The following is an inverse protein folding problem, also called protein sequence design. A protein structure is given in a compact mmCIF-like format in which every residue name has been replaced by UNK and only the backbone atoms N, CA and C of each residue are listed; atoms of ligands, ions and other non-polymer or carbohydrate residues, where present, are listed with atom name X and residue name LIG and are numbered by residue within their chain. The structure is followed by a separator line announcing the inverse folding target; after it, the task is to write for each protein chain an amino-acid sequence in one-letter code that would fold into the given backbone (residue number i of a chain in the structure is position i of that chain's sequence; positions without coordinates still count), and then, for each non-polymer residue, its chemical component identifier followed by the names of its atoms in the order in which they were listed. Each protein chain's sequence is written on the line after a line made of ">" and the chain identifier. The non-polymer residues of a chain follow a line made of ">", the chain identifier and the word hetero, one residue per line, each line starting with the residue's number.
data_IF_538401403085
#
_entry.id   IF_538401403085
#
_cell.length_a   1.000
_cell.length_b   1.000
_cell.length_c   1.000
_cell.angle_alpha   90.00
_cell.angle_beta   90.00
_cell.angle_gamma   90.00
#
_symmetry.space_group_name_H-M   'P 1'
#
loop_
_entity.id
_entity.type
_entity.pdbx_description
1 polymer ?
#
# COMPACT_ATOMS: atom_id res chain seq x y z
N UNK A 1 -36.62 -18.72 -14.49
CA UNK A 1 -37.59 -18.85 -15.43
C UNK A 1 -38.90 -19.55 -15.22
N UNK A 2 -39.10 -20.78 -14.91
CA UNK A 2 -40.05 -21.24 -14.09
C UNK A 2 -40.88 -20.71 -13.21
N UNK A 3 -40.18 -20.46 -12.48
CA UNK A 3 -41.04 -19.47 -10.86
C UNK A 3 -41.42 -18.13 -11.75
N UNK A 4 -40.97 -17.40 -12.75
CA UNK A 4 -41.60 -16.15 -13.23
C UNK A 4 -42.42 -16.60 -14.05
N UNK A 5 -42.74 -17.69 -14.75
CA UNK A 5 -43.50 -18.33 -15.69
C UNK A 5 -44.78 -18.17 -15.20
N UNK A 6 -44.98 -19.17 -13.85
CA UNK A 6 -46.06 -19.46 -13.04
C UNK A 6 -46.53 -18.41 -12.01
N UNK A 7 -45.90 -17.08 -12.19
CA UNK A 7 -46.02 -15.67 -11.43
C UNK A 7 -46.77 -15.25 -12.59
N UNK A 8 -46.18 -15.03 -14.04
CA UNK A 8 -47.53 -14.40 -14.80
C UNK A 8 -48.21 -14.91 -14.77
N UNK A 9 -48.52 -16.23 -15.30
CA UNK A 9 -49.44 -16.93 -15.22
C UNK A 9 -50.61 -16.74 -14.68
N UNK A 10 -49.90 -16.84 -13.03
CA UNK A 10 -50.68 -16.53 -12.20
C UNK A 10 -51.73 -15.19 -11.62
N UNK A 11 -50.81 -14.51 -12.56
CA UNK A 11 -51.28 -12.82 -12.42
C UNK A 11 -51.76 -12.34 -13.81
N UNK A 12 -51.79 -13.12 -14.76
CA UNK A 12 -52.18 -11.80 -15.64
C UNK A 12 -52.98 -13.28 -16.67
N UNK A 13 -53.39 -14.28 -16.31
CA UNK A 13 -54.31 -15.33 -17.23
C UNK A 13 -55.37 -15.00 -17.39
N UNK A 14 -56.09 -13.96 -16.46
CA UNK A 14 -57.70 -14.17 -17.03
C UNK A 14 -57.73 -12.48 -17.94
N UNK A 15 -56.14 -12.08 -17.95
CA UNK A 15 -56.56 -10.54 -18.85
C UNK A 15 -55.26 -10.63 -18.95
N UNK A 16 -54.58 -11.04 -20.85
CA UNK A 16 -53.66 -11.25 -21.04
C UNK A 16 -53.41 -9.49 -21.89
N UNK A 17 -54.50 -8.82 -22.28
CA UNK A 17 -53.95 -7.65 -22.23
C UNK A 17 -53.30 -6.64 -21.62
N UNK A 18 -53.72 -6.71 -20.01
CA UNK A 18 -52.95 -5.79 -18.71
C UNK A 18 -51.46 -6.42 -19.04
N UNK A 19 -51.08 -7.28 -19.33
CA UNK A 19 -49.33 -7.75 -19.41
C UNK A 19 -48.81 -6.50 -20.68
N UNK A 20 -49.55 -6.81 -21.73
CA UNK A 20 -49.07 -5.82 -22.99
C UNK A 20 -48.40 -4.36 -22.21
N UNK A 21 -49.90 -3.76 -21.66
CA UNK A 21 -49.88 -2.58 -21.22
C UNK A 21 -48.98 -2.08 -20.37
N UNK A 22 -49.32 -3.47 -19.25
CA UNK A 22 -47.46 -3.16 -18.06
C UNK A 22 -46.18 -2.97 -18.95
N UNK A 23 -45.63 -4.06 -19.47
CA UNK A 23 -44.49 -3.95 -20.34
C UNK A 23 -44.57 -2.80 -20.94
N UNK A 24 -45.28 -1.96 -22.35
CA UNK A 24 -45.82 -0.90 -22.66
C UNK A 24 -45.48 0.64 -21.88
N UNK A 25 -45.98 0.29 -20.45
CA UNK A 25 -45.04 1.59 -19.59
C UNK A 25 -44.41 1.07 -19.10
N UNK A 26 -43.65 0.33 -19.15
CA UNK A 26 -42.44 -0.12 -18.20
C UNK A 26 -41.18 0.35 -19.49
N UNK A 27 -41.20 0.41 -21.03
CA UNK A 27 -40.40 0.59 -21.86
C UNK A 27 -40.47 2.11 -21.83
N UNK A 28 -42.04 2.61 -22.00
CA UNK A 28 -42.14 4.03 -21.95
C UNK A 28 -41.04 4.94 -20.69
N UNK A 29 -41.06 4.24 -19.50
CA UNK A 29 -40.55 4.86 -18.40
C UNK A 29 -39.03 4.86 -18.52
N UNK A 30 -38.86 3.25 -19.41
CA UNK A 30 -37.32 3.70 -19.42
C UNK A 30 -36.88 4.73 -20.43
N UNK A 31 -37.58 4.64 -21.32
CA UNK A 31 -37.25 5.46 -22.34
C UNK A 31 -37.29 7.52 -22.19
N UNK A 32 -38.22 7.30 -20.67
CA UNK A 32 -37.91 8.47 -20.12
C UNK A 32 -36.81 9.33 -19.42
N UNK A 33 -36.40 7.70 -18.68
CA UNK A 33 -35.30 7.85 -17.71
C UNK A 33 -34.18 8.03 -18.97
N UNK A 34 -33.91 7.36 -19.63
CA UNK A 34 -32.54 7.57 -20.76
C UNK A 34 -32.93 8.72 -21.34
N UNK A 35 -33.89 9.77 -21.63
CA UNK A 35 -33.93 10.76 -22.36
C UNK A 35 -33.77 12.00 -21.39
N UNK A 36 -33.86 11.60 -19.90
CA UNK A 36 -33.68 12.49 -18.67
C UNK A 36 -32.19 12.41 -18.06
N UNK A 37 -31.60 11.64 -18.36
CA UNK A 37 -30.25 11.07 -18.18
C UNK A 37 -29.19 11.61 -19.23
N UNK A 38 -29.89 12.34 -20.46
CA UNK A 38 -28.84 12.63 -21.87
C UNK A 38 -29.22 14.22 -21.63
N UNK A 39 -30.15 14.84 -21.06
CA UNK A 39 -29.92 15.88 -21.08
C UNK A 39 -28.54 16.85 -20.32
N UNK A 40 -28.27 18.04 -20.90
CA UNK A 40 -26.96 18.30 -20.34
C UNK A 40 -26.55 18.95 -18.89
N UNK A 41 -25.57 18.53 -18.23
CA UNK A 41 -26.04 18.93 -16.78
C UNK A 41 -26.05 20.77 -16.47
N UNK A 42 -26.82 21.27 -16.05
CA UNK A 42 -27.48 22.41 -15.63
C UNK A 42 -27.10 22.49 -14.14
N UNK A 43 -25.98 22.66 -13.46
CA UNK A 43 -25.78 23.02 -12.54
C UNK A 43 -24.49 22.65 -11.84
N UNK A 44 -23.43 24.00 -11.54
CA UNK A 44 -22.47 23.30 -10.75
C UNK A 44 -22.61 22.47 -9.41
N UNK A 45 -23.87 22.28 -9.03
CA UNK A 45 -23.52 21.16 -7.85
C UNK A 45 -23.74 19.92 -7.92
N UNK A 46 -24.23 19.62 -9.56
CA UNK A 46 -23.91 18.52 -10.10
C UNK A 46 -22.69 17.75 -10.62
N UNK A 47 -21.96 18.82 -11.17
CA UNK A 47 -20.51 18.74 -11.76
C UNK A 47 -19.64 18.20 -9.96
N UNK A 48 -19.57 18.74 -8.64
CA UNK A 48 -19.36 18.71 -7.92
C UNK A 48 -19.56 16.80 -6.63
N UNK A 49 -20.92 16.68 -7.44
CA UNK A 49 -21.30 15.42 -7.40
C UNK A 49 -20.85 13.96 -8.18
N UNK A 50 -20.24 14.45 -8.77
CA UNK A 50 -18.96 13.57 -10.02
C UNK A 50 -17.86 13.37 -9.68
N UNK A 51 -17.27 12.48 -8.17
CA UNK A 51 -16.64 12.18 -7.76
C UNK A 51 -14.73 12.09 -8.78
N UNK A 52 -15.22 12.58 -9.49
CA UNK A 52 -13.97 12.79 -10.93
C UNK A 52 -13.15 13.29 -10.25
N UNK A 53 -12.84 14.57 -9.39
CA UNK A 53 -11.58 14.78 -9.23
C UNK A 53 -10.79 13.54 -7.84
N UNK A 54 -11.66 13.38 -7.06
CA UNK A 54 -11.48 12.56 -6.02
C UNK A 54 -10.96 11.13 -6.70
N UNK A 55 -11.30 10.67 -7.50
CA UNK A 55 -11.37 9.54 -8.15
C UNK A 55 -9.59 9.53 -9.17
N UNK A 56 -9.71 10.70 -9.28
CA UNK A 56 -8.12 11.27 -10.57
C UNK A 56 -6.93 10.93 -9.56
N UNK A 57 -7.25 11.72 -8.58
CA UNK A 57 -6.28 11.94 -6.93
C UNK A 57 -5.75 10.45 -6.72
N UNK A 58 -6.46 9.77 -6.28
CA UNK A 58 -6.82 8.33 -5.99
C UNK A 58 -5.73 7.59 -7.01
N UNK A 59 -6.43 7.76 -8.45
CA UNK A 59 -5.41 7.02 -9.53
C UNK A 59 -3.83 7.59 -9.49
N UNK A 60 -4.16 8.76 -9.55
CA UNK A 60 -2.86 9.17 -9.21
C UNK A 60 -1.79 8.44 -8.48
N UNK A 61 -2.32 8.22 -6.75
CA UNK A 61 -1.46 7.39 -5.68
C UNK A 61 -1.71 6.23 -6.22
N UNK A 62 -1.96 5.59 -6.79
CA UNK A 62 -1.93 4.20 -7.51
C UNK A 62 -0.88 3.89 -8.10
N UNK A 63 -0.63 5.30 -9.02
CA UNK A 63 0.33 4.60 -10.08
C UNK A 63 1.39 5.05 -9.95
N UNK A 64 1.74 6.28 -8.75
CA UNK A 64 2.87 6.65 -7.59
C UNK A 64 3.49 5.16 -7.21
N UNK A 65 2.40 4.53 -6.67
CA UNK A 65 2.78 3.69 -5.78
C UNK A 65 3.43 2.50 -6.60
N UNK A 66 2.31 2.09 -7.71
CA UNK A 66 3.15 1.02 -8.70
C UNK A 66 4.61 1.47 -9.51
N UNK A 67 4.59 2.70 -9.50
CA UNK A 67 6.04 3.14 -9.79
C UNK A 67 7.45 2.74 -9.18
N UNK A 68 7.21 3.22 -7.82
CA UNK A 68 8.11 3.35 -6.91
C UNK A 68 8.13 1.47 -6.68
N UNK A 69 7.21 1.04 -6.42
CA UNK A 69 7.05 -0.91 -6.77
C UNK A 69 7.89 -1.09 -7.46
N UNK A 70 8.09 -0.72 -9.19
CA UNK A 70 8.82 -0.86 -10.37
C UNK A 70 10.50 -0.68 -10.17
N UNK A 71 10.11 0.37 -9.54
CA UNK A 71 12.10 1.27 -9.22
C UNK A 71 12.48 0.27 -8.22
N UNK A 72 11.90 0.09 -7.17
CA UNK A 72 12.59 -1.05 -6.39
C UNK A 72 13.08 -2.47 -6.49
N UNK A 73 12.04 -3.18 -7.59
CA UNK A 73 12.54 -4.36 -8.21
C UNK A 73 13.79 -3.97 -9.40
N UNK A 74 13.38 -2.91 -10.04
CA UNK A 74 15.42 -2.74 -10.77
C UNK A 74 16.52 -2.63 -10.12
N UNK A 75 16.07 -1.60 -8.50
CA UNK A 75 17.40 -1.37 -7.84
C UNK A 75 17.47 -3.01 -7.00
N UNK A 76 16.52 -4.16 -7.23
CA UNK A 76 16.74 -5.66 -6.64
C UNK A 76 18.13 -6.24 -7.72
N UNK A 77 17.42 -5.99 -9.16
CA UNK A 77 18.76 -6.58 -10.29
C UNK A 77 19.67 -5.69 -10.27
N UNK A 78 19.67 -4.55 -10.31
CA UNK A 78 20.80 -4.10 -10.03
C UNK A 78 21.95 -4.23 -8.96
N UNK A 79 20.95 -4.55 -7.73
CA UNK A 79 22.09 -5.63 -6.56
C UNK A 79 22.44 -6.99 -6.79
N UNK A 80 21.97 -7.46 -7.50
CA UNK A 80 21.83 -8.97 -7.72
C UNK A 80 23.21 -8.80 -8.82
N UNK A 81 23.28 -8.00 -9.77
CA UNK A 81 24.39 -7.93 -11.11
C UNK A 81 25.67 -6.84 -10.24
N UNK A 82 25.69 -6.66 -8.88
CA UNK A 82 26.82 -6.37 -8.01
C UNK A 82 27.29 -7.21 -7.28
N UNK A 83 26.78 -8.13 -7.05
CA UNK A 83 27.08 -9.52 -6.34
C UNK A 83 27.64 -9.96 -7.06
N UNK A 84 27.34 -10.50 -8.45
CA UNK A 84 28.04 -11.69 -9.09
C UNK A 84 29.05 -10.61 -9.99
N UNK A 85 29.26 -9.31 -10.09
CA UNK A 85 30.83 -8.78 -10.69
C UNK A 85 31.44 -8.57 -9.49
N UNK A 86 31.15 -8.79 -8.08
CA UNK A 86 32.01 -8.82 -7.01
C UNK A 86 32.56 -9.96 -6.59
N UNK A 87 31.88 -10.89 -7.11
CA UNK A 87 32.12 -12.89 -7.07
C UNK A 87 33.20 -13.37 -8.08
N UNK A 88 32.89 -12.52 -9.57
CA UNK A 88 33.90 -12.51 -10.63
C UNK A 88 35.39 -11.97 -9.97
N UNK A 89 34.97 -10.37 -9.43
CA UNK A 89 36.50 -9.85 -9.37
C UNK A 89 37.27 -10.31 -7.91
N UNK A 90 36.42 -11.50 -7.08
CA UNK A 90 37.09 -12.23 -6.17
C UNK A 90 37.76 -13.57 -6.53
N UNK A 91 36.99 -14.08 -7.32
CA UNK A 91 37.24 -15.23 -7.99
C UNK A 91 38.90 -14.97 -8.68
N UNK A 92 39.17 -13.86 -9.53
CA UNK A 92 40.24 -13.27 -10.64
C UNK A 92 41.36 -13.07 -9.41
N UNK A 93 40.91 -12.20 -8.84
CA UNK A 93 41.96 -11.72 -7.40
C UNK A 93 42.56 -12.45 -6.79
N UNK A 94 41.81 -14.28 -5.94
CA UNK A 94 42.02 -15.39 -5.29
C UNK A 94 43.24 -16.26 -6.17
N UNK A 95 42.79 -16.21 -7.83
CA UNK A 95 43.45 -16.78 -8.78
C UNK A 95 44.97 -16.04 -8.87
N UNK A 96 45.14 -14.92 -8.99
CA UNK A 96 46.40 -14.03 -8.70
C UNK A 96 46.79 -14.42 -7.57
N UNK A 97 46.46 -14.23 -6.33
CA UNK A 97 47.52 -14.57 -5.14
C UNK A 97 47.88 -16.12 -4.83
N UNK A 98 47.06 -16.71 -5.75
CA UNK A 98 47.47 -18.46 -5.61
C UNK A 98 48.45 -18.92 -6.65
N UNK A 99 48.72 -17.80 -7.37
CA UNK A 99 50.04 -18.22 -8.14
C UNK A 99 51.93 -18.08 -7.70
N UNK A 100 52.27 -18.60 -8.01
CA UNK A 100 53.97 -18.85 -7.46
C UNK A 100 54.44 -17.73 -7.85
N UNK A 101 55.63 -17.48 -7.18
CA UNK A 101 56.47 -16.28 -7.09
C UNK A 101 57.79 -16.38 -8.12
N UNK A 102 57.27 -17.33 -8.75
CA UNK A 102 58.32 -17.38 -10.96
C UNK A 102 58.02 -16.60 -11.40
N UNK A 103 56.67 -16.91 -11.57
CA UNK A 103 55.47 -16.26 -12.80
C UNK A 103 55.51 -14.98 -12.60
N UNK A 104 55.30 -14.38 -11.53
CA UNK A 104 55.20 -13.01 -10.78
C UNK A 104 55.73 -11.63 -11.60
N UNK A 105 56.56 -12.13 -12.94
CA UNK A 105 56.87 -10.90 -13.70
C UNK A 105 56.99 -11.07 -15.12
N UNK A 106 55.68 -11.45 -15.73
CA UNK A 106 55.37 -11.91 -16.82
C UNK A 106 54.16 -10.53 -17.41
N UNK A 107 54.68 -10.34 -18.41
CA UNK A 107 53.64 -9.45 -18.93
C UNK A 107 51.97 -10.10 -18.87
N UNK A 108 51.59 -10.51 -18.79
CA UNK A 108 50.16 -11.82 -18.33
C UNK A 108 49.59 -10.99 -17.04
N UNK A 109 50.96 -11.07 -15.70
CA UNK A 109 50.37 -10.45 -14.51
C UNK A 109 49.97 -9.04 -14.67
N UNK A 110 50.83 -8.03 -15.35
CA UNK A 110 50.34 -6.43 -15.55
C UNK A 110 48.80 -6.75 -15.95
N UNK A 111 48.86 -7.26 -17.29
CA UNK A 111 47.92 -7.25 -17.69
C UNK A 111 46.28 -7.63 -16.70
N UNK A 112 46.31 -8.79 -16.12
CA UNK A 112 45.58 -9.50 -15.23
C UNK A 112 45.22 -7.89 -14.03
N UNK A 113 46.08 -7.17 -13.43
CA UNK A 113 46.02 -6.17 -12.58
C UNK A 113 45.45 -4.98 -12.59
N UNK A 114 45.61 -4.89 -14.47
CA UNK A 114 44.83 -3.82 -14.80
C UNK A 114 43.72 -3.97 -15.12
N UNK A 115 42.97 -5.42 -15.48
CA UNK A 115 41.77 -6.29 -15.57
C UNK A 115 41.24 -5.70 -14.18
N UNK A 116 41.71 -6.01 -13.35
CA UNK A 116 41.15 -6.36 -11.56
C UNK A 116 40.87 -4.56 -10.82
N UNK A 117 41.54 -3.70 -11.72
CA UNK A 117 41.65 -2.41 -11.37
C UNK A 117 40.35 -1.80 -11.91
N UNK A 118 40.09 -2.36 -13.49
CA UNK A 118 39.14 -1.83 -13.76
C UNK A 118 37.84 -2.18 -13.87
N UNK A 119 37.56 -3.82 -13.15
CA UNK A 119 36.45 -4.55 -12.66
C UNK A 119 36.40 -3.43 -10.92
N UNK A 120 37.28 -3.43 -10.14
CA UNK A 120 37.45 -2.46 -9.11
C UNK A 120 36.64 -1.05 -9.15
N UNK A 121 36.67 -0.82 -10.28
CA UNK A 121 36.59 0.96 -10.49
C UNK A 121 34.70 1.01 -11.44
N UNK A 122 34.43 -0.18 -12.10
CA UNK A 122 32.97 -0.54 -12.38
C UNK A 122 32.38 -0.78 -10.44
N UNK A 123 32.82 -1.68 -10.09
CA UNK A 123 32.35 -1.89 -8.76
C UNK A 123 31.85 -0.63 -7.87
N UNK A 124 32.93 0.29 -8.09
CA UNK A 124 32.72 1.07 -7.45
C UNK A 124 31.50 2.66 -7.94
N UNK A 125 31.58 2.20 -8.95
CA UNK A 125 30.58 3.27 -9.94
C UNK A 125 29.18 2.75 -9.73
N UNK A 126 29.55 0.98 -9.98
CA UNK A 126 27.66 0.73 -9.60
C UNK A 126 27.25 0.60 -8.16
N UNK A 127 28.59 0.54 -7.28
CA UNK A 127 27.91 0.47 -5.81
C UNK A 127 27.22 2.53 -5.81
N UNK A 128 27.65 2.71 -6.15
CA UNK A 128 27.26 4.66 -6.24
C UNK A 128 25.90 4.84 -6.92
N UNK A 129 26.12 4.07 -8.32
CA UNK A 129 24.37 4.22 -8.59
C UNK A 129 23.78 3.57 -8.21
N UNK A 130 23.71 2.15 -7.67
CA UNK A 130 22.87 1.85 -6.59
C UNK A 130 22.53 2.70 -5.70
N UNK A 131 23.05 3.12 -4.91
CA UNK A 131 22.95 3.84 -3.38
C UNK A 131 22.12 5.45 -4.03
N UNK A 132 22.61 5.56 -5.20
CA UNK A 132 21.98 6.58 -5.59
C UNK A 132 20.02 6.56 -6.18
N UNK A 133 20.41 5.48 -6.87
CA UNK A 133 18.90 5.03 -7.12
C UNK A 133 18.06 4.86 -5.88
N UNK A 134 18.42 4.05 -5.03
CA UNK A 134 18.19 3.72 -3.45
C UNK A 134 17.67 4.96 -2.89
N UNK A 135 18.70 6.04 -2.67
CA UNK A 135 18.06 7.46 -2.25
C UNK A 135 17.01 8.07 -2.78
N UNK A 136 17.18 7.91 -4.18
CA UNK A 136 16.06 8.64 -5.13
C UNK A 136 14.33 7.73 -4.68
N UNK A 137 14.30 6.52 -4.52
CA UNK A 137 13.04 5.92 -4.16
C UNK A 137 12.36 6.14 -2.86
N UNK A 138 13.67 6.00 -1.41
CA UNK A 138 13.59 6.54 -0.52
C UNK A 138 12.71 7.98 -0.67
N UNK A 139 13.48 9.30 -1.34
CA UNK A 139 12.84 10.33 -1.64
C UNK A 139 11.28 10.29 -1.59
N UNK A 140 11.12 9.60 -2.90
CA UNK A 140 9.95 9.24 -4.20
C UNK A 140 8.83 9.22 -3.01
N UNK A 141 9.59 7.76 -1.79
CA UNK A 141 8.02 7.61 -1.23
C UNK A 141 7.96 8.25 0.24
N UNK A 142 8.66 8.85 0.93
CA UNK A 142 8.58 9.97 1.58
C UNK A 142 7.69 10.95 1.45
N UNK A 143 8.06 11.32 0.11
CA UNK A 143 7.02 12.49 -0.49
C UNK A 143 5.36 12.38 -0.75
N UNK A 144 5.07 10.84 -1.65
CA UNK A 144 4.54 10.26 -1.99
C UNK A 144 3.66 10.06 -0.39
N UNK A 145 4.19 9.30 0.53
CA UNK A 145 3.31 9.15 1.98
C UNK A 145 2.91 10.63 2.46
N UNK A 146 3.70 11.47 2.89
CA UNK A 146 3.61 13.29 3.20
C UNK A 146 2.25 13.54 2.35
N UNK A 147 2.81 13.70 1.48
CA UNK A 147 1.52 14.58 0.18
C UNK A 147 0.17 14.03 -0.28
N UNK A 148 0.34 12.71 -0.38
CA UNK A 148 -0.29 12.12 -0.99
C UNK A 148 -1.62 10.93 0.10
N UNK A 149 -1.16 10.08 0.51
CA UNK A 149 -1.60 8.87 0.75
C UNK A 149 -1.97 8.96 2.16
N UNK A 150 -1.33 10.24 3.17
CA UNK A 150 -1.80 10.12 4.42
C UNK A 150 -2.46 11.28 4.63
N UNK A 151 -3.23 12.07 3.00
CA UNK A 151 -4.43 13.01 2.69
C UNK A 151 -5.78 12.12 2.46
N UNK A 152 -5.52 11.22 1.51
CA UNK A 152 -6.22 10.16 1.14
C UNK A 152 -6.88 9.48 2.37
N UNK A 153 -6.05 9.06 2.97
CA UNK A 153 -6.32 8.57 4.47
C UNK A 153 -7.41 9.57 5.36
N UNK A 154 -7.12 10.36 5.83
CA UNK A 154 -7.78 11.42 6.34
C UNK A 154 -9.02 11.71 5.67
N UNK A 155 -9.23 11.77 4.64
CA UNK A 155 -10.25 12.02 3.41
C UNK A 155 -11.28 10.52 3.49
N UNK A 156 -10.89 9.82 3.59
CA UNK A 156 -11.49 8.25 4.02
C UNK A 156 -12.23 8.19 5.28
N UNK A 157 -11.14 8.31 6.23
CA UNK A 157 -12.15 8.96 7.56
C UNK A 157 -12.82 9.58 7.63
N UNK A 158 -12.69 10.99 6.95
CA UNK A 158 -13.52 12.00 6.99
C UNK A 158 -14.79 11.69 6.16
N UNK A 159 -14.93 10.76 5.49
CA UNK A 159 -16.33 10.34 4.74
C UNK A 159 -16.74 9.28 5.44
N UNK A 160 -15.97 8.44 5.88
CA UNK A 160 -16.52 7.62 7.34
C UNK A 160 -17.20 7.91 8.23
N UNK A 161 -17.11 9.09 8.54
CA UNK A 161 -17.53 10.14 10.02
C UNK A 161 -18.88 10.69 9.42
N UNK A 162 -18.68 11.16 7.98
CA UNK A 162 -20.18 11.67 7.04
C UNK A 162 -21.20 10.06 7.23
N UNK A 163 -20.32 9.59 6.82
CA UNK A 163 -21.28 8.12 6.69
C UNK A 163 -22.01 7.26 7.47
N UNK A 164 -21.51 7.75 9.06
CA UNK A 164 -22.19 7.60 10.39
C UNK A 164 -23.28 8.27 11.38
N UNK A 165 -23.15 9.80 9.97
CA UNK A 165 -24.41 10.33 10.42
C UNK A 165 -25.56 10.30 9.53
N UNK A 166 -25.38 9.46 8.69
CA UNK A 166 -26.41 9.20 7.84
C UNK A 166 -26.23 9.50 6.02
N UNK A 167 -24.50 10.03 5.76
CA UNK A 167 -24.12 10.50 5.00
C UNK A 167 -23.93 9.13 3.61
N UNK A 168 -23.79 9.46 2.72
CA UNK A 168 -22.94 8.08 1.31
C UNK A 168 -22.42 7.12 1.67
N UNK A 169 -22.70 5.82 1.86
CA UNK A 169 -21.26 5.11 2.01
C UNK A 169 -20.37 5.20 0.69
N UNK A 170 -18.78 4.98 1.33
CA UNK A 170 -17.66 5.29 0.20
C UNK A 170 -16.83 3.76 0.56
N UNK A 171 -16.83 3.50 -1.03
CA UNK A 171 -15.89 2.44 -1.12
C UNK A 171 -14.36 2.50 -1.48
N UNK A 172 -13.88 3.00 -0.78
CA UNK A 172 -12.00 3.10 -1.25
C UNK A 172 -11.29 2.31 0.08
N UNK A 173 -11.16 2.11 0.97
CA UNK A 173 -10.70 1.00 1.79
C UNK A 173 -9.53 0.07 1.44
N UNK A 174 -10.23 -0.68 0.12
CA UNK A 174 -9.60 -1.69 -0.60
C UNK A 174 -8.31 -0.76 -1.35
N UNK A 175 -8.68 0.13 -1.89
CA UNK A 175 -7.70 0.96 -2.86
C UNK A 175 -6.24 1.56 -1.99
N UNK A 176 -6.77 2.22 -0.58
CA UNK A 176 -5.87 2.48 0.19
C UNK A 176 -5.03 1.35 0.56
N UNK A 177 -5.37 -0.44 1.50
CA UNK A 177 -5.08 -1.64 1.17
C UNK A 177 -4.36 -1.92 0.29
N UNK A 178 -4.49 -1.94 -0.94
CA UNK A 178 -3.40 -1.90 -1.86
C UNK A 178 -2.74 -0.60 -1.90
N UNK A 179 -2.40 -0.20 -2.00
CA UNK A 179 -1.39 1.03 -2.00
C UNK A 179 -0.45 1.43 -0.96
N UNK A 180 -1.41 0.93 0.67
CA UNK A 180 -0.33 1.08 1.40
C UNK A 180 0.60 -0.88 1.69
N UNK A 181 -0.17 -1.50 1.64
CA UNK A 181 0.82 -3.01 1.44
C UNK A 181 2.05 -3.06 0.06
N UNK A 182 1.68 -2.95 -1.11
CA UNK A 182 2.69 -2.33 -1.98
C UNK A 182 3.53 -1.57 -1.57
N UNK A 183 3.51 -0.10 -0.69
CA UNK A 183 4.63 0.37 -0.27
C UNK A 183 5.25 -0.13 0.68
N UNK A 184 4.54 -1.10 1.80
CA UNK A 184 5.12 -1.47 2.95
C UNK A 184 5.93 -3.30 1.97
N UNK A 185 5.50 -3.22 1.59
CA UNK A 185 6.23 -4.74 0.99
C UNK A 185 7.65 -4.43 -0.04
N UNK A 186 7.65 -3.22 -0.81
CA UNK A 186 8.69 -1.54 -1.93
C UNK A 186 9.81 -1.55 -0.35
N UNK A 187 9.03 -1.39 0.49
CA UNK A 187 10.00 -0.28 1.32
C UNK A 187 10.86 -1.58 2.23
N UNK A 188 10.36 -2.77 2.53
CA UNK A 188 11.20 -3.85 3.30
C UNK A 188 11.56 -4.66 2.22
N UNK A 189 11.45 -4.70 0.67
CA UNK A 189 12.52 -5.29 0.06
C UNK A 189 13.53 -4.64 -0.14
N UNK A 190 13.18 -2.98 -0.03
CA UNK A 190 14.36 -2.02 -0.52
C UNK A 190 15.40 -2.18 1.00
N UNK A 191 15.05 -2.10 2.28
CA UNK A 191 15.88 -3.17 3.54
C UNK A 191 16.44 -4.22 3.07
N UNK A 192 15.64 -5.21 2.40
CA UNK A 192 16.95 -6.03 2.02
C UNK A 192 18.08 -6.02 1.28
N UNK A 193 17.63 -5.10 0.62
CA UNK A 193 18.94 -4.59 -0.26
C UNK A 193 20.05 -3.98 -0.05
N UNK A 194 19.81 -3.26 0.97
CA UNK A 194 20.44 -2.54 2.09
C UNK A 194 20.78 -3.27 2.57
N UNK A 195 21.03 -4.63 3.38
CA UNK A 195 21.21 -5.29 4.13
C UNK A 195 22.68 -6.34 3.61
N UNK A 196 21.61 -6.42 1.75
CA UNK A 196 22.70 -7.43 1.16
C UNK A 196 24.25 -6.53 0.45
N UNK A 197 24.06 -5.28 0.39
CA UNK A 197 24.97 -4.68 0.35
C UNK A 197 26.00 -4.49 1.45
N UNK A 198 25.87 -4.22 2.49
CA UNK A 198 26.36 -4.43 3.93
C UNK A 198 27.02 -5.90 3.98
N UNK A 199 26.01 -7.28 3.29
CA UNK A 199 27.07 -8.15 3.30
C UNK A 199 28.05 -8.60 2.44
N UNK A 200 27.93 -8.31 1.29
CA UNK A 200 28.59 -7.43 -0.12
C UNK A 200 29.99 -6.84 0.62
N UNK A 201 29.72 -5.46 0.86
CA UNK A 201 30.93 -4.62 1.58
C UNK A 201 31.63 -4.68 2.29
N UNK A 202 31.12 -5.94 3.57
CA UNK A 202 31.93 -6.84 4.39
C UNK A 202 32.83 -8.22 3.80
N UNK A 203 32.28 -8.26 2.96
CA UNK A 203 33.42 -9.68 1.79
C UNK A 203 34.60 -8.42 1.11
N UNK A 204 33.89 -7.23 1.00
CA UNK A 204 34.97 -6.49 -0.01
C UNK A 204 34.67 -4.86 0.11
N UNK A 205 36.24 -3.99 1.14
CA UNK A 205 35.65 -3.02 1.11
C UNK A 205 36.99 -2.38 0.66
N UNK A 206 36.96 -0.98 0.27
CA UNK A 206 37.95 0.29 0.21
C UNK A 206 38.04 1.36 0.86
N UNK A 207 39.03 1.72 0.36
CA UNK A 207 39.07 3.34 1.07
C UNK A 207 38.19 4.20 0.42
N UNK A 208 37.12 4.99 0.56
CA UNK A 208 35.76 6.18 0.21
C UNK A 208 34.83 4.91 -0.43
N UNK A 209 34.84 3.69 0.24
CA UNK A 209 33.91 2.68 -0.18
C UNK A 209 32.45 3.32 -0.28
N UNK A 210 31.31 3.98 -0.77
CA UNK A 210 30.39 4.28 -0.57
C UNK A 210 28.94 3.53 0.78
N UNK A 211 29.46 2.47 0.30
CA UNK A 211 28.52 1.87 1.43
C UNK A 211 28.12 1.81 2.49
N UNK A 212 29.73 2.27 3.44
CA UNK A 212 29.71 2.30 4.63
C UNK A 212 29.49 3.88 5.03
N UNK A 213 29.48 4.81 4.00
CA UNK A 213 29.47 6.13 4.61
C UNK A 213 28.10 6.52 4.69
N UNK A 214 26.93 5.68 3.21
CA UNK A 214 25.26 6.37 3.18
C UNK A 214 24.56 5.29 3.67
N UNK A 215 24.99 4.07 4.07
CA UNK A 215 24.10 2.85 4.33
C UNK A 215 22.93 2.93 5.30
N UNK A 216 24.07 3.59 6.26
CA UNK A 216 23.20 3.98 7.50
C UNK A 216 22.03 4.46 7.36
N UNK A 217 22.07 5.75 7.31
CA UNK A 217 21.28 6.86 7.25
C UNK A 217 20.05 6.55 6.29
N UNK A 218 20.32 5.94 5.26
CA UNK A 218 19.38 5.08 4.11
C UNK A 218 18.14 4.42 5.07
N UNK A 219 18.81 3.32 5.91
CA UNK A 219 18.41 2.79 6.53
C UNK A 219 17.91 2.82 7.64
N UNK A 220 18.12 3.94 8.36
CA UNK A 220 17.62 4.70 9.24
C UNK A 220 16.00 5.09 8.46
N UNK A 221 16.31 6.20 7.54
CA UNK A 221 14.71 6.68 7.03
C UNK A 221 13.63 5.22 6.32
N UNK A 222 14.53 4.66 5.59
CA UNK A 222 13.49 3.20 5.32
C UNK A 222 13.02 2.43 6.41
N UNK A 223 13.48 2.75 7.69
CA UNK A 223 12.83 2.28 8.72
C UNK A 223 11.96 3.36 9.60
N UNK A 224 12.05 4.60 9.42
CA UNK A 224 10.98 5.47 9.64
C UNK A 224 10.60 5.98 9.25
N UNK A 225 10.07 5.43 7.81
CA UNK A 225 9.44 5.10 6.45
C UNK A 225 7.98 3.52 7.20
N UNK A 226 8.83 3.11 6.83
CA UNK A 226 7.94 1.58 7.75
C UNK A 226 6.81 1.87 8.71
N UNK A 227 7.74 2.35 10.08
CA UNK A 227 7.17 2.36 11.03
C UNK A 227 6.08 3.48 10.90
N UNK A 228 6.47 4.72 9.58
CA UNK A 228 5.19 5.73 9.86
C UNK A 228 3.79 5.33 9.18
N UNK A 229 4.18 4.39 7.96
CA UNK A 229 2.95 3.13 7.44
C UNK A 229 2.32 2.54 8.33
N UNK A 230 2.82 1.55 9.17
CA UNK A 230 2.44 0.92 9.80
C UNK A 230 1.70 1.65 10.94
N UNK A 231 2.09 2.54 11.35
CA UNK A 231 1.13 3.56 12.52
C UNK A 231 0.30 4.15 11.94
N UNK A 232 0.16 4.49 10.65
CA UNK A 232 -1.13 5.04 10.13
C UNK A 232 -1.90 4.32 9.59
N UNK A 233 -1.23 2.94 9.32
CA UNK A 233 -2.39 1.82 8.56
C UNK A 233 -3.28 1.23 9.64
N UNK A 234 -3.56 1.11 10.94
CA UNK A 234 -4.57 0.02 11.56
C UNK A 234 -5.37 1.49 11.97
N UNK A 235 -6.64 1.12 11.41
CA UNK A 235 -7.82 1.73 11.23
C UNK A 235 -9.39 1.27 11.69
N UNK A 236 -10.12 2.18 11.97
CA UNK A 236 -11.32 1.11 12.41
C UNK A 236 -12.40 1.38 11.17
N UNK A 237 -12.88 0.32 10.79
CA UNK A 237 -13.01 0.51 9.37
C UNK A 237 -14.46 0.02 9.71
N UNK A 238 -15.28 -0.40 10.99
CA UNK A 238 -16.79 -0.07 11.48
C UNK A 238 -16.49 -0.11 12.81
N UNK A 239 -17.31 1.51 12.80
CA UNK A 239 -17.47 2.41 14.15
C UNK A 239 -18.08 1.13 15.30
N UNK A 240 -18.15 1.71 16.14
CA UNK A 240 -18.44 0.78 17.52
C UNK A 240 -20.77 1.17 16.87
N UNK A 241 -20.91 -0.26 17.11
CA UNK A 241 -22.38 -0.22 16.60
C UNK A 241 -23.23 -1.35 17.37
N UNK A 242 -24.22 -1.34 17.78
CA UNK A 242 -25.05 -2.53 18.41
C UNK A 242 -26.10 -3.01 17.42
N UNK A 243 -25.99 -4.43 17.08
CA UNK A 243 -26.90 -4.86 15.84
C UNK A 243 -28.44 -4.91 15.89
N UNK A 244 -29.20 -4.43 17.25
CA UNK A 244 -30.14 -4.11 17.44
C UNK A 244 -30.48 -2.91 17.40
N UNK A 245 -29.43 -1.65 16.77
CA UNK A 245 -29.71 -0.35 16.66
C UNK A 245 -28.92 -0.15 15.18
N UNK A 246 -28.47 -0.42 14.13
CA UNK A 246 -27.77 -0.47 13.04
C UNK A 246 -27.64 0.88 12.45
N UNK A 247 -29.21 1.76 12.93
CA UNK A 247 -29.01 3.05 12.25
C UNK A 247 -28.22 4.13 13.02
N UNK A 248 -27.92 3.56 14.46
CA UNK A 248 -27.14 4.57 15.18
C UNK A 248 -25.67 4.34 15.64
N UNK A 249 -25.03 3.91 15.00
CA UNK A 249 -23.33 3.70 15.30
C UNK A 249 -22.94 4.75 16.18
N UNK A 250 -22.28 4.65 17.23
CA UNK A 250 -21.74 5.50 17.95
C UNK A 250 -22.43 5.90 19.03
N UNK A 251 -23.57 5.30 19.21
CA UNK A 251 -24.33 5.21 19.98
C UNK A 251 -24.59 3.69 21.01
N UNK A 252 -24.41 3.96 22.09
CA UNK A 252 -23.91 2.45 23.16
C UNK A 252 -24.89 2.71 24.28
N UNK A 253 -25.74 1.72 24.22
CA UNK A 253 -26.41 1.29 25.76
C UNK A 253 -25.74 0.22 26.31
N UNK A 254 -25.91 0.63 27.92
CA UNK A 254 -25.06 -0.23 28.89
C UNK A 254 -26.05 -1.84 28.89
N UNK A 255 -25.04 -2.57 28.89
CA UNK A 255 -25.42 -4.07 29.38
C UNK A 255 -25.88 -4.73 27.70
N UNK A 256 -25.73 -3.81 26.40
CA UNK A 256 -26.21 -4.41 24.98
C UNK A 256 -24.79 -4.57 24.83
N UNK A 257 -25.06 -5.74 24.03
CA UNK A 257 -23.69 -5.91 22.69
C UNK A 257 -23.47 -5.10 21.89
N UNK A 258 -22.23 -4.33 21.76
CA UNK A 258 -21.91 -3.70 20.26
C UNK A 258 -20.87 -4.59 19.83
N UNK A 259 -20.64 -4.23 18.35
CA UNK A 259 -19.47 -4.46 17.33
C UNK A 259 -18.19 -3.27 17.08
N UNK A 260 -17.47 -3.69 16.70
CA UNK A 260 -16.57 -2.91 16.28
C UNK A 260 -15.59 -4.20 15.12
N UNK A 261 -15.34 -3.27 14.14
CA UNK A 261 -14.06 -3.68 13.32
C UNK A 261 -13.16 -3.22 12.66
N UNK A 262 -11.87 -3.58 13.54
CA UNK A 262 -10.84 -3.06 13.25
C UNK A 262 -9.81 -3.74 11.66
N UNK A 263 -8.72 -2.84 10.99
CA UNK A 263 -8.60 -2.94 9.89
C UNK A 263 -6.94 -3.04 9.58
N UNK A 264 -6.24 -3.46 10.06
CA UNK A 264 -4.68 -2.91 8.85
C UNK A 264 -4.41 -3.01 7.75
N UNK A 265 -4.36 -1.88 7.41
CA UNK A 265 -3.84 -1.44 5.40
C UNK A 265 -2.73 -2.53 5.01
N UNK A 266 -1.94 -2.92 6.20
CA UNK A 266 -0.98 -3.35 5.31
C UNK A 266 -1.44 -4.90 5.53
N UNK A 267 -1.21 -5.47 4.30
CA UNK A 267 -1.68 -7.28 4.30
C UNK A 267 -0.45 -7.49 3.60
N UNK A 268 0.64 -8.48 4.62
CA UNK A 268 1.50 -8.86 4.06
C UNK A 268 0.84 -10.67 5.43
N UNK A 269 1.21 -11.57 4.23
CA UNK A 269 0.79 -12.55 4.91
C UNK A 269 1.66 -13.15 6.42
N UNK A 270 2.77 -12.43 6.86
CA UNK A 270 3.83 -12.75 7.67
C UNK A 270 3.36 -12.36 8.90
N UNK A 271 2.12 -11.69 9.15
CA UNK A 271 1.72 -10.89 10.56
C UNK A 271 0.34 -11.54 10.55
N UNK A 272 -0.20 -12.13 9.46
CA UNK A 272 -1.11 -13.25 9.66
C UNK A 272 -1.04 -13.66 11.27
N UNK A 273 -1.98 -13.94 12.20
CA UNK A 273 -2.62 -14.12 13.67
C UNK A 273 -1.42 -13.89 14.62
N UNK A 274 -0.18 -13.00 14.50
CA UNK A 274 0.73 -12.25 14.94
C UNK A 274 0.65 -11.13 15.34
N UNK A 275 -0.48 -10.19 15.42
CA UNK A 275 -1.04 -8.99 15.80
C UNK A 275 -2.51 -9.23 16.73
N UNK A 276 -1.34 -9.45 18.19
CA UNK A 276 -2.67 -9.55 18.66
C UNK A 276 -3.20 -7.87 19.61
N UNK A 277 -4.61 -7.48 19.65
CA UNK A 277 -5.59 -6.49 19.85
C UNK A 277 -5.80 -6.33 20.84
N UNK A 278 -6.20 -5.28 21.65
CA UNK A 278 -6.91 -5.14 22.89
C UNK A 278 -7.38 -3.85 23.03
N UNK A 279 -8.90 -3.69 23.27
CA UNK A 279 -9.66 -3.22 23.44
C UNK A 279 -10.03 -2.61 24.98
N UNK A 280 -9.85 -0.90 25.32
CA UNK A 280 -10.44 -0.53 26.59
C UNK A 280 -10.87 0.61 25.70
N UNK A 281 -11.71 1.07 27.53
CA UNK A 281 -12.06 2.38 26.59
C UNK A 281 -12.02 3.29 27.92
N UNK A 282 -11.97 4.47 27.71
CA UNK A 282 -11.34 5.79 28.65
C UNK A 282 -9.85 5.43 29.01
N UNK A 283 -9.03 5.05 27.95
CA UNK A 283 -8.19 4.88 28.52
C UNK A 283 -7.24 6.76 28.28
N UNK A 284 -6.39 7.33 29.34
CA UNK A 284 -5.72 8.83 29.14
C UNK A 284 -6.78 9.87 28.83
N UNK A 285 -8.00 9.69 29.45
CA UNK A 285 -8.91 10.92 29.63
C UNK A 285 -8.52 12.21 30.89
N UNK A 286 -8.11 12.73 30.16
CA UNK A 286 -7.61 14.19 31.25
C UNK A 286 -8.95 15.20 31.98
N UNK A 287 -10.03 14.98 31.70
CA UNK A 287 -11.00 15.72 32.48
C UNK A 287 -12.12 14.68 32.27
N UNK A 288 -12.71 14.92 34.04
CA UNK A 288 -13.65 15.18 34.55
C UNK A 288 -14.87 14.52 34.18
N UNK A 289 -14.87 13.67 33.49
CA UNK A 289 -16.45 12.49 33.37
C UNK A 289 -16.48 11.76 34.72
N UNK A 290 -17.40 11.79 35.60
CA UNK A 290 -17.98 11.16 36.84
C UNK A 290 -18.41 9.79 36.55
N UNK A 291 -18.86 9.49 35.44
CA UNK A 291 -19.27 7.78 35.15
C UNK A 291 -18.03 7.55 34.14
N UNK A 292 -17.56 6.17 34.68
CA UNK A 292 -16.73 5.50 34.16
C UNK A 292 -17.54 4.22 33.24
N UNK A 293 -16.75 3.66 32.37
CA UNK A 293 -17.26 2.71 31.89
C UNK A 293 -16.21 1.11 31.90
N UNK A 294 -16.63 0.30 31.65
CA UNK A 294 -15.81 -1.09 31.64
C UNK A 294 -16.42 -2.29 30.56
N UNK A 295 -15.58 -2.36 29.45
CA UNK A 295 -15.95 -3.47 28.86
C UNK A 295 -16.16 -4.68 29.42
N UNK A 296 -16.93 -5.63 29.23
CA UNK A 296 -17.33 -6.41 29.39
C UNK A 296 -17.38 -7.84 28.18
N UNK A 297 -16.51 -8.46 27.95
CA UNK A 297 -16.34 -9.20 26.83
C UNK A 297 -14.94 -9.76 26.36
N UNK A 298 -14.97 -10.44 25.40
CA UNK A 298 -14.01 -11.04 24.57
C UNK A 298 -12.84 -9.98 24.28
N UNK A 299 -11.94 -9.73 25.26
CA UNK A 299 -10.54 -8.62 24.98
C UNK A 299 -9.91 -9.54 23.99
N UNK A 300 -9.91 -9.37 22.93
CA UNK A 300 -9.29 -9.97 21.59
C UNK A 300 -7.75 -9.04 21.67
#
# INVERSE_FOLDING_TARGET
>A
LKRIRKVLQGKFHGNPMHVAVVISNCLREERRILAAANMPVQGPLEKSLQNSSVSERQRNVEHKVAAIKNSVQMTEQDTKYLEDLQDEFDYRYKTIQTMDQGDKNNALMNQEVLTLQEMLNSLDFKRKEALNKMTQIVNETDALVSSALMEELRDWQRRQQIACIGGPLHNGLDQLQNCFTLLAESLFQLRRQLEKLEEQSTKMTYEGDPIPMQRAHLLERVTFLIYSLFKNSFVVERQPCMPTHPQRPMVLKTLIQFTVKLRLLIKLPELNYQVKVKASIDKNVSTLSNRRFVLCGTHV
#
